data_IF_597181621234
#
_entry.id   IF_597181621234
#
_cell.length_a   1.000
_cell.length_b   1.000
_cell.length_c   1.000
_cell.angle_alpha   90.00
_cell.angle_beta   90.00
_cell.angle_gamma   90.00
#
_symmetry.space_group_name_H-M   'P 1'
#
loop_
_entity.id
_entity.type
_entity.pdbx_description
1 polymer ?
#
# COMPACT_ATOMS: atom_id res chain seq x y z
N UNK A 1 -1.73 -13.84 -31.79
CA UNK A 1 -2.90 -12.38 -31.72
C UNK A 1 -2.63 -12.30 -29.99
N UNK A 2 -1.89 -11.37 -29.72
CA UNK A 2 -1.92 -11.41 -28.03
C UNK A 2 -2.81 -10.63 -27.35
N UNK A 3 -3.58 -10.99 -26.63
CA UNK A 3 -4.66 -10.16 -26.26
C UNK A 3 -4.03 -8.85 -25.33
N UNK A 4 -4.61 -7.71 -25.13
CA UNK A 4 -3.83 -6.92 -23.91
C UNK A 4 -4.47 -7.08 -22.91
N UNK A 5 -4.12 -7.89 -21.58
CA UNK A 5 -4.23 -7.46 -20.66
C UNK A 5 -4.56 -6.41 -19.68
N UNK A 6 -6.02 -6.02 -20.35
CA UNK A 6 -6.20 -4.36 -19.24
C UNK A 6 -6.50 -4.54 -18.24
N UNK A 7 -5.42 -4.38 -17.22
CA UNK A 7 -4.62 -4.62 -15.97
C UNK A 7 -5.49 -3.18 -15.53
N UNK A 8 -6.87 -3.69 -14.79
CA UNK A 8 -7.11 -2.82 -13.88
C UNK A 8 -6.31 -1.98 -13.05
N UNK A 9 -6.86 -0.56 -12.58
CA UNK A 9 -6.05 0.19 -12.52
C UNK A 9 -6.05 -0.07 -11.00
N UNK A 10 -5.23 -0.55 -9.84
CA UNK A 10 -5.07 -0.88 -8.69
C UNK A 10 -6.32 -0.14 -7.88
N UNK A 11 -6.99 -0.45 -7.41
CA UNK A 11 -7.73 0.51 -6.05
C UNK A 11 -6.86 0.78 -5.09
N UNK A 12 -6.68 1.93 -5.30
CA UNK A 12 -5.61 2.66 -4.05
C UNK A 12 -6.35 3.26 -3.06
N UNK A 13 -6.20 2.77 -1.64
CA UNK A 13 -6.92 3.74 -0.55
C UNK A 13 -6.10 4.05 -0.01
N UNK A 14 -6.04 5.00 0.65
CA UNK A 14 -5.21 5.79 1.85
C UNK A 14 -5.37 5.43 3.12
N UNK A 15 -4.10 4.95 3.80
CA UNK A 15 -4.20 4.25 4.98
C UNK A 15 -3.17 5.31 5.92
N UNK A 16 -3.71 5.85 7.41
CA UNK A 16 -2.42 5.86 8.24
C UNK A 16 -1.69 5.08 8.45
N UNK A 17 -0.22 5.31 8.71
CA UNK A 17 0.79 4.48 9.05
C UNK A 17 0.17 4.74 11.28
N UNK A 18 0.25 3.69 11.90
CA UNK A 18 0.22 3.84 13.43
C UNK A 18 1.72 3.26 13.43
N UNK A 19 2.53 2.82 12.80
CA UNK A 19 4.17 2.71 13.00
C UNK A 19 4.72 3.18 11.96
N UNK A 20 6.15 3.23 11.98
CA UNK A 20 6.70 3.58 11.24
C UNK A 20 7.23 2.49 10.35
N UNK A 21 7.48 2.88 8.79
CA UNK A 21 7.25 1.65 7.75
C UNK A 21 8.62 2.33 7.13
N UNK A 22 9.29 1.27 6.37
CA UNK A 22 10.47 1.22 5.36
C UNK A 22 9.64 0.26 3.92
N UNK A 23 9.96 1.01 3.05
CA UNK A 23 9.51 0.28 1.81
C UNK A 23 10.41 1.03 0.96
N UNK A 24 11.00 0.11 -0.26
CA UNK A 24 11.64 0.62 -1.13
C UNK A 24 12.67 1.82 -0.66
N UNK A 25 13.46 1.63 0.20
CA UNK A 25 14.23 2.60 1.07
C UNK A 25 14.10 3.84 1.33
N UNK A 26 12.19 4.33 0.69
CA UNK A 26 11.91 5.52 1.33
C UNK A 26 11.31 4.92 2.99
N UNK A 27 11.54 5.89 3.85
CA UNK A 27 11.14 5.77 5.27
C UNK A 27 10.17 6.66 5.49
N UNK A 28 9.05 6.13 5.94
CA UNK A 28 7.30 6.78 6.30
C UNK A 28 7.70 6.76 7.68
N UNK A 29 7.11 7.63 8.25
CA UNK A 29 6.92 8.05 9.85
C UNK A 29 5.46 7.29 10.50
N UNK A 30 5.24 7.10 11.43
CA UNK A 30 3.93 7.05 12.21
C UNK A 30 3.28 8.02 11.84
N UNK A 31 1.82 7.85 12.20
CA UNK A 31 0.81 9.27 11.59
C UNK A 31 1.03 9.27 10.22
N UNK A 32 2.03 9.41 9.43
CA UNK A 32 1.92 9.26 7.88
C UNK A 32 0.69 8.70 7.00
N UNK A 33 0.05 9.11 6.23
CA UNK A 33 -0.86 9.02 5.70
C UNK A 33 -0.12 8.62 4.11
N UNK A 34 -0.59 7.45 3.74
CA UNK A 34 0.14 6.79 2.39
C UNK A 34 -1.21 6.08 1.61
N UNK A 35 -0.89 6.36 0.24
CA UNK A 35 -1.83 5.31 -0.57
C UNK A 35 -1.30 4.42 -1.04
N UNK A 36 -2.18 3.09 -0.70
CA UNK A 36 -1.57 1.94 -1.25
C UNK A 36 -2.70 1.03 -1.67
N UNK A 37 -2.07 -0.14 -2.50
CA UNK A 37 -3.20 -0.53 -2.55
C UNK A 37 -4.40 -1.75 -1.59
N UNK A 38 -5.01 -2.22 -1.97
CA UNK A 38 -6.32 -2.82 -1.05
C UNK A 38 -5.00 -4.31 -0.23
N UNK A 39 -4.92 -5.04 -1.50
CA UNK A 39 -3.75 -5.86 -1.18
C UNK A 39 -2.45 -5.68 -0.23
N UNK A 40 -1.99 -4.33 -0.23
CA UNK A 40 -1.04 -4.20 0.37
C UNK A 40 -1.69 -3.55 1.72
N UNK A 41 -2.46 -2.24 1.86
CA UNK A 41 -3.33 -2.13 3.09
C UNK A 41 -3.16 -3.68 3.76
N UNK A 42 -4.15 -4.70 3.50
CA UNK A 42 -4.44 -5.72 3.94
C UNK A 42 -3.00 -6.48 4.44
N UNK A 43 -1.67 -6.18 3.72
CA UNK A 43 -0.41 -7.06 4.49
C UNK A 43 0.11 -6.16 5.55
N UNK A 44 -0.63 -4.62 5.35
CA UNK A 44 -0.02 -3.44 6.18
C UNK A 44 -0.82 -3.65 7.99
N UNK A 45 -1.81 -4.05 7.54
CA UNK A 45 -3.08 -4.21 8.80
C UNK A 45 -3.02 -5.61 9.62
N UNK A 46 -1.94 -6.74 8.31
CA UNK A 46 -1.35 -8.19 9.17
C UNK A 46 -0.19 -7.58 10.07
N UNK A 47 0.44 -6.76 9.64
CA UNK A 47 2.09 -6.73 10.63
C UNK A 47 1.66 -5.20 11.43
N UNK A 48 0.63 -5.35 11.49
CA UNK A 48 0.24 -4.12 12.70
C UNK A 48 0.78 -2.63 12.05
N UNK A 49 0.91 -2.21 11.11
CA UNK A 49 1.72 -1.28 10.53
C UNK A 49 0.45 0.11 10.72
N UNK A 50 -0.56 -0.23 9.95
CA UNK A 50 -1.84 0.80 9.80
C UNK A 50 -2.86 0.04 10.91
#
# INVERSE_FOLDING_TARGET
MTKPTQQAAPDLVEVELKKAHRHKGKDYPAGESIEVTKVQAERLKRREVI
#
